data_IF_568751416280
#
_entry.id   IF_568751416280
#
_cell.length_a   1.000
_cell.length_b   1.000
_cell.length_c   1.000
_cell.angle_alpha   90.00
_cell.angle_beta   90.00
_cell.angle_gamma   90.00
#
_symmetry.space_group_name_H-M   'P 1'
#
loop_
_entity.id
_entity.type
_entity.pdbx_description
1 polymer ?
#
# COMPACT_ATOMS: atom_id res chain seq x y z
N UNK A 1 -10.00 27.05 -8.73
CA UNK A 1 -10.89 26.97 -9.75
C UNK A 1 -11.40 25.31 -8.90
N UNK A 2 -12.53 25.00 -8.68
CA UNK A 2 -13.07 23.12 -7.96
C UNK A 2 -13.02 23.02 -8.66
N UNK A 3 -12.14 21.94 -8.79
CA UNK A 3 -12.12 20.76 -9.61
C UNK A 3 -13.61 19.69 -9.45
N UNK A 4 -14.60 19.80 -10.29
CA UNK A 4 -15.99 18.94 -10.02
C UNK A 4 -14.77 17.24 -11.07
N UNK A 5 -14.60 16.33 -9.50
CA UNK A 5 -14.49 15.23 -9.94
C UNK A 5 -15.77 14.14 -11.11
N UNK A 6 -15.06 14.62 -12.28
CA UNK A 6 -15.49 13.64 -13.37
C UNK A 6 -16.13 12.74 -12.52
N UNK A 7 -17.67 12.05 -11.88
CA UNK A 7 -17.94 10.81 -12.01
C UNK A 7 -18.24 10.07 -13.79
N UNK A 8 -17.19 9.32 -13.80
CA UNK A 8 -17.54 8.35 -15.07
C UNK A 8 -18.60 7.39 -14.67
N UNK A 9 -19.64 7.99 -14.92
CA UNK A 9 -21.14 7.58 -14.86
C UNK A 9 -21.06 5.55 -15.82
N UNK A 10 -20.49 4.92 -15.30
CA UNK A 10 -20.72 3.84 -15.83
C UNK A 10 -21.61 2.78 -15.22
N UNK A 11 -22.51 2.79 -15.97
CA UNK A 11 -23.77 1.92 -15.79
C UNK A 11 -23.44 -0.07 -16.04
N UNK A 12 -23.35 -0.74 -15.11
CA UNK A 12 -22.78 -2.03 -15.34
C UNK A 12 -24.35 -3.02 -15.35
N UNK A 13 -25.06 -2.99 -16.45
CA UNK A 13 -25.78 -4.42 -16.26
C UNK A 13 -25.59 -5.89 -16.11
N UNK A 14 -26.12 -6.39 -14.82
CA UNK A 14 -25.76 -7.64 -14.67
C UNK A 14 -27.33 -8.32 -14.11
N UNK A 15 -27.52 -9.34 -15.05
CA UNK A 15 -29.09 -9.98 -15.58
C UNK A 15 -30.12 -9.27 -15.87
N UNK A 16 -29.71 -7.83 -16.15
CA UNK A 16 -30.78 -7.06 -17.01
C UNK A 16 -31.31 -6.08 -16.17
N UNK A 17 -30.23 -5.85 -14.67
CA UNK A 17 -30.38 -4.74 -13.53
C UNK A 17 -29.14 -3.59 -14.13
N UNK A 18 -29.72 -2.78 -13.45
CA UNK A 18 -28.69 -1.87 -14.08
C UNK A 18 -28.30 -1.40 -12.48
N UNK A 19 -26.84 -1.31 -12.37
CA UNK A 19 -25.99 -1.03 -11.36
C UNK A 19 -25.43 0.19 -11.77
N UNK A 20 -25.64 1.47 -10.66
CA UNK A 20 -25.09 2.48 -10.57
C UNK A 20 -23.79 2.61 -10.00
N UNK A 21 -22.66 3.25 -10.61
CA UNK A 21 -21.24 3.45 -9.47
C UNK A 21 -21.89 4.76 -8.60
N UNK A 22 -21.15 3.66 -7.58
CA UNK A 22 -21.54 4.76 -6.13
C UNK A 22 -20.04 5.01 -5.87
N UNK A 23 -19.88 6.14 -4.90
CA UNK A 23 -18.48 6.37 -4.00
C UNK A 23 -18.05 6.29 -3.41
N UNK A 24 -18.72 4.83 -2.76
CA UNK A 24 -18.55 4.08 -1.51
C UNK A 24 -19.42 2.70 -1.98
N UNK A 25 -18.77 1.66 -1.61
CA UNK A 25 -19.59 0.16 -1.24
C UNK A 25 -19.32 -0.18 0.47
N UNK A 26 -20.30 -0.89 0.60
CA UNK A 26 -19.73 -1.62 2.15
C UNK A 26 -20.18 -3.15 1.46
N UNK A 27 -18.47 -3.84 2.01
CA UNK A 27 -19.01 -5.25 1.67
C UNK A 27 -18.16 -6.32 3.25
N UNK A 28 -18.89 -6.69 3.56
CA UNK A 28 -18.50 -7.30 4.59
C UNK A 28 -18.31 -6.48 5.78
N UNK A 29 -18.54 -5.86 6.00
CA UNK A 29 -18.70 -5.10 7.42
C UNK A 29 -17.70 -3.52 6.76
N UNK A 30 -16.66 -3.74 5.71
CA UNK A 30 -15.55 -2.61 5.33
C UNK A 30 -15.82 -2.12 4.31
N UNK A 31 -15.78 -0.60 4.82
CA UNK A 31 -16.14 0.54 3.62
C UNK A 31 -15.07 0.76 2.37
N UNK A 32 -15.61 0.55 1.68
CA UNK A 32 -14.92 0.72 -0.03
C UNK A 32 -14.88 2.34 -0.60
N UNK A 33 -14.43 2.67 -0.55
CA UNK A 33 -14.51 4.15 -1.50
C UNK A 33 -13.46 3.94 -3.06
N UNK A 34 -13.62 4.68 -3.68
CA UNK A 34 -13.73 4.82 -5.04
C UNK A 34 -11.79 4.62 -5.32
N UNK A 35 -11.32 5.03 -4.78
CA UNK A 35 -9.60 4.87 -4.70
C UNK A 35 -9.25 4.27 -3.73
N UNK A 36 -10.36 2.73 -2.90
CA UNK A 36 -9.23 2.37 -1.61
C UNK A 36 -8.53 2.55 -0.79
N UNK A 37 -8.86 3.73 -0.76
CA UNK A 37 -8.05 4.74 0.20
C UNK A 37 -8.52 4.55 2.11
N UNK A 38 -9.29 3.49 2.47
CA UNK A 38 -10.19 3.08 3.52
C UNK A 38 -10.41 4.29 4.50
N UNK A 39 -9.81 5.67 3.87
CA UNK A 39 -10.39 6.79 5.13
C UNK A 39 -11.25 6.83 5.48
N UNK A 40 -12.27 6.70 5.07
CA UNK A 40 -13.85 6.61 5.51
C UNK A 40 -14.13 5.61 6.49
N UNK A 41 -13.63 4.37 5.81
CA UNK A 41 -13.31 3.27 7.12
C UNK A 41 -12.91 3.60 8.37
N UNK A 42 -11.28 3.57 8.31
CA UNK A 42 -10.26 3.87 9.49
C UNK A 42 -10.97 5.14 10.12
N UNK A 43 -11.66 5.89 9.77
CA UNK A 43 -12.27 7.59 10.58
C UNK A 43 -13.75 6.57 11.32
N UNK A 44 -14.06 5.63 10.58
CA UNK A 44 -15.73 4.99 11.32
C UNK A 44 -15.23 4.59 12.47
N UNK A 45 -14.28 3.43 12.02
CA UNK A 45 -13.49 2.67 13.36
C UNK A 45 -12.75 3.31 14.46
N UNK A 46 -12.07 4.21 14.23
CA UNK A 46 -11.76 5.22 15.15
C UNK A 46 -12.85 6.05 15.98
N UNK A 47 -13.68 6.62 15.31
CA UNK A 47 -14.73 7.25 16.18
C UNK A 47 -15.45 6.27 16.21
N UNK A 48 -15.65 5.26 16.42
CA UNK A 48 -16.42 3.95 17.33
C UNK A 48 -15.54 3.93 18.29
N UNK A 49 -14.31 3.21 17.99
CA UNK A 49 -13.47 2.92 19.10
C UNK A 49 -13.47 3.79 20.31
N UNK A 50 -13.13 5.38 19.83
CA UNK A 50 -13.01 6.41 21.07
C UNK A 50 -14.29 6.34 21.94
N UNK A 51 -15.62 6.42 21.36
CA UNK A 51 -16.53 6.17 22.07
C UNK A 51 -16.78 5.25 22.75
N UNK A 52 -16.45 4.01 22.75
CA UNK A 52 -16.68 2.58 23.61
C UNK A 52 -15.06 2.76 24.60
N UNK A 53 -14.38 3.91 24.12
CA UNK A 53 -12.97 4.17 25.45
C UNK A 53 -13.54 4.97 26.24
N UNK A 54 -14.47 6.14 25.27
CA UNK A 54 -14.90 7.11 26.68
C UNK A 54 -16.23 6.54 27.89
N UNK A 55 -16.54 5.18 27.53
CA UNK A 55 -17.67 4.62 28.20
C UNK A 55 -17.03 4.00 28.91
N UNK A 56 -16.07 3.13 28.98
CA UNK A 56 -15.03 2.63 29.73
C UNK A 56 -14.06 3.32 30.75
N UNK A 57 -13.59 4.45 29.91
CA UNK A 57 -13.35 5.36 31.03
C UNK A 57 -13.78 5.79 32.13
N UNK A 58 -14.87 6.23 32.22
CA UNK A 58 -15.62 6.22 33.09
C UNK A 58 -15.84 5.30 33.82
N UNK A 59 -16.12 4.05 33.78
CA UNK A 59 -16.54 3.16 34.43
C UNK A 59 -14.95 2.21 35.29
N UNK A 60 -13.78 2.97 34.49
CA UNK A 60 -12.58 2.30 34.76
C UNK A 60 -12.47 2.37 36.37
N UNK A 61 -12.98 3.67 36.88
CA UNK A 61 -12.20 3.51 38.28
C UNK A 61 -12.83 2.49 39.50
N UNK A 62 -14.19 1.62 38.75
CA UNK A 62 -15.15 0.94 39.47
C UNK A 62 -14.65 -0.42 39.29
N UNK A 63 -13.69 -0.58 37.69
CA UNK A 63 -13.16 -1.76 37.41
C UNK A 63 -11.94 -2.50 37.28
N UNK A 64 -11.90 -3.79 37.67
CA UNK A 64 -10.65 -4.36 38.18
C UNK A 64 -9.93 -4.15 36.60
N UNK A 65 -8.82 -4.62 37.22
CA UNK A 65 -7.42 -4.34 35.66
C UNK A 65 -8.21 -5.82 34.29
N UNK A 66 -8.24 -6.90 35.31
CA UNK A 66 -8.71 -7.82 34.04
C UNK A 66 -9.79 -7.57 33.22
N UNK A 67 -11.06 -7.07 34.04
CA UNK A 67 -12.15 -6.58 33.75
C UNK A 67 -12.10 -5.48 32.78
N UNK A 68 -11.59 -4.66 33.00
CA UNK A 68 -11.05 -3.60 32.08
C UNK A 68 -10.44 -3.96 30.82
N UNK A 69 -9.70 -4.54 30.54
CA UNK A 69 -8.55 -5.57 29.74
C UNK A 69 -9.79 -5.89 28.98
N UNK A 70 -10.63 -6.73 29.40
CA UNK A 70 -11.73 -7.72 28.61
C UNK A 70 -12.66 -6.75 27.77
N UNK A 71 -12.77 -5.50 28.38
CA UNK A 71 -13.89 -4.65 27.54
C UNK A 71 -12.95 -3.88 26.27
N UNK A 72 -12.02 -3.43 26.86
CA UNK A 72 -10.89 -2.70 25.88
C UNK A 72 -10.57 -3.84 24.50
N UNK A 73 -10.34 -5.53 25.17
CA UNK A 73 -10.23 -6.06 23.63
C UNK A 73 -11.79 -6.36 23.20
N UNK A 74 -12.58 -6.51 23.51
CA UNK A 74 -14.04 -6.64 23.21
C UNK A 74 -14.27 -5.80 22.41
N UNK A 75 -14.30 -4.75 22.65
CA UNK A 75 -15.00 -3.25 21.92
C UNK A 75 -14.19 -2.77 21.03
N UNK A 76 -12.51 -2.57 21.54
CA UNK A 76 -11.35 -1.85 20.68
C UNK A 76 -10.72 -2.90 20.13
N UNK A 77 -10.17 -4.06 20.17
CA UNK A 77 -9.42 -4.68 19.71
C UNK A 77 -10.00 -5.50 18.71
N UNK A 78 -11.20 -6.06 18.75
CA UNK A 78 -11.85 -7.11 17.74
C UNK A 78 -12.10 -5.94 16.77
N UNK A 79 -12.27 -4.46 17.13
CA UNK A 79 -12.48 -3.40 15.82
C UNK A 79 -11.04 -3.19 14.95
N UNK A 80 -10.08 -3.16 15.50
CA UNK A 80 -8.74 -3.09 15.34
C UNK A 80 -8.19 -3.59 14.26
N UNK A 81 -8.48 -5.12 14.87
CA UNK A 81 -7.84 -6.20 14.25
C UNK A 81 -8.89 -6.73 13.12
N UNK A 82 -10.44 -6.68 13.20
CA UNK A 82 -11.44 -6.86 11.84
C UNK A 82 -10.76 -6.28 10.76
N UNK A 83 -10.75 -7.46 9.58
CA UNK A 83 -9.70 -7.18 8.29
C UNK A 83 -8.96 -6.02 8.41
N UNK A 84 -7.90 -6.35 9.11
CA UNK A 84 -6.55 -5.24 9.54
C UNK A 84 -5.63 -5.63 8.14
N UNK A 85 -5.73 -6.75 7.55
CA UNK A 85 -4.79 -7.30 6.83
C UNK A 85 -5.38 -6.46 4.97
N UNK A 86 -6.08 -5.80 5.17
CA UNK A 86 -6.65 -4.91 4.06
C UNK A 86 -6.22 -3.49 4.63
N UNK A 87 -5.31 -3.06 5.49
CA UNK A 87 -4.85 -2.26 5.64
C UNK A 87 -3.40 -2.01 5.41
N UNK A 88 -2.94 -3.08 5.05
CA UNK A 88 -1.72 -3.43 4.21
C UNK A 88 -1.51 -2.92 3.11
N UNK A 89 -0.50 -2.01 3.22
CA UNK A 89 0.13 -0.68 2.04
C UNK A 89 -0.39 0.73 2.16
N UNK A 90 -0.99 1.29 3.52
CA UNK A 90 -1.65 2.41 3.39
C UNK A 90 -1.12 3.26 3.55
N UNK A 91 -1.66 4.34 3.89
CA UNK A 91 -0.05 5.39 4.49
C UNK A 91 -0.29 5.63 6.04
N UNK A 92 1.15 5.83 6.50
CA UNK A 92 1.38 6.12 7.83
C UNK A 92 0.60 6.94 8.42
N UNK A 93 0.27 8.07 7.87
CA UNK A 93 -0.91 8.88 8.57
C UNK A 93 -2.10 8.50 8.71
N UNK A 94 -2.69 7.02 8.17
CA UNK A 94 -3.73 6.71 7.97
C UNK A 94 -3.74 5.57 8.85
N UNK A 95 -2.57 4.45 9.48
CA UNK A 95 -2.21 3.49 10.28
C UNK A 95 -2.06 4.31 11.75
N UNK A 96 -1.45 5.58 11.05
CA UNK A 96 -1.37 6.38 12.95
C UNK A 96 -2.32 6.55 13.44
N UNK A 97 -4.09 6.99 12.78
CA UNK A 97 -5.18 7.05 13.36
C UNK A 97 -5.25 5.96 14.29
N UNK A 98 -5.12 5.03 13.79
CA UNK A 98 -5.96 3.35 14.44
C UNK A 98 -4.62 3.36 15.24
N UNK A 99 -3.56 3.83 15.48
CA UNK A 99 -2.10 3.40 16.75
C UNK A 99 -2.66 4.28 17.95
N UNK A 100 -3.30 6.19 17.58
CA UNK A 100 -3.54 6.71 18.93
C UNK A 100 -4.79 6.19 19.35
N UNK A 101 -5.44 4.97 18.79
CA UNK A 101 -7.06 4.69 19.28
C UNK A 101 -6.26 3.44 20.63
N UNK A 102 -5.16 2.77 19.83
CA UNK A 102 -4.70 1.61 20.51
C UNK A 102 -3.90 1.82 21.77
N UNK A 103 -3.21 3.36 21.35
CA UNK A 103 -2.73 3.97 22.90
C UNK A 103 -3.51 4.47 23.56
N UNK A 104 -4.64 5.65 23.07
CA UNK A 104 -5.88 6.11 24.21
C UNK A 104 -5.72 4.80 25.41
N UNK A 105 -6.21 3.30 24.58
CA UNK A 105 -6.69 2.30 25.41
C UNK A 105 -5.80 1.79 26.12
N UNK A 106 -4.95 1.32 25.95
CA UNK A 106 -3.33 1.09 26.88
C UNK A 106 -4.19 1.98 27.80
N UNK A 107 -3.74 3.29 28.08
CA UNK A 107 -3.96 4.24 28.89
C UNK A 107 -5.20 4.22 29.77
N UNK A 108 -5.87 4.48 29.11
CA UNK A 108 -7.06 4.01 29.84
C UNK A 108 -7.20 2.88 30.59
N UNK A 109 -6.90 1.55 30.04
CA UNK A 109 -6.58 0.50 30.97
C UNK A 109 -5.48 0.69 31.67
N UNK A 110 -4.54 1.61 31.70
CA UNK A 110 -3.14 1.21 32.91
C UNK A 110 -3.35 2.61 33.77
N UNK A 111 -4.45 3.48 33.15
CA UNK A 111 -4.49 4.53 33.98
C UNK A 111 -3.49 5.41 34.06
N UNK A 112 -2.80 5.34 32.99
CA UNK A 112 -1.58 6.13 32.83
C UNK A 112 -1.81 7.49 31.57
N UNK A 113 -1.03 8.80 32.27
CA UNK A 113 -1.16 10.28 32.60
C UNK A 113 -1.02 10.63 30.89
N UNK A 114 -1.97 11.36 30.31
CA UNK A 114 -1.97 11.77 28.84
C UNK A 114 -0.21 11.71 28.39
N UNK A 115 0.42 12.55 29.15
CA UNK A 115 1.55 13.21 28.71
C UNK A 115 2.84 11.84 28.41
N UNK A 116 2.32 11.12 29.48
CA UNK A 116 3.82 10.09 29.92
C UNK A 116 3.83 9.12 28.16
N UNK A 117 5.32 8.83 28.26
CA UNK A 117 5.85 7.92 27.48
C UNK A 117 4.58 6.75 26.80
N UNK A 118 4.45 6.27 25.83
CA UNK A 118 3.79 5.13 25.69
C UNK A 118 4.20 3.96 25.44
N UNK A 119 5.15 3.72 24.46
CA UNK A 119 6.05 2.58 24.12
C UNK A 119 6.19 1.65 25.42
N UNK A 120 6.58 2.19 26.76
CA UNK A 120 6.87 0.87 27.48
C UNK A 120 5.60 0.48 27.94
N UNK A 121 4.81 1.18 28.35
CA UNK A 121 2.93 1.14 28.82
C UNK A 121 2.76 -0.47 27.73
N UNK A 122 2.32 0.07 26.83
CA UNK A 122 2.02 -1.16 25.20
C UNK A 122 2.98 -2.39 25.33
N UNK A 123 4.83 -1.93 26.18
CA UNK A 123 5.31 -3.20 25.72
C UNK A 123 5.34 -4.35 27.24
N UNK A 124 4.57 -3.33 28.77
CA UNK A 124 4.19 -4.27 29.64
C UNK A 124 2.99 -4.92 29.20
N UNK A 125 2.29 -4.02 28.69
CA UNK A 125 1.22 -5.29 28.03
C UNK A 125 1.04 -5.93 26.71
N UNK A 126 1.84 -6.09 26.14
CA UNK A 126 2.41 -7.50 25.51
C UNK A 126 1.67 -6.84 24.22
N UNK A 127 1.26 -5.36 24.03
CA UNK A 127 0.53 -5.37 23.38
C UNK A 127 1.41 -4.44 21.64
N UNK A 128 1.56 -5.33 20.58
CA UNK A 128 1.97 -5.03 19.55
C UNK A 128 1.39 -3.98 18.79
N UNK A 129 2.50 -3.08 18.64
CA UNK A 129 1.62 -1.11 17.81
C UNK A 129 0.95 -2.06 16.26
N UNK A 130 -0.04 -1.35 15.96
CA UNK A 130 -1.29 -1.40 15.03
C UNK A 130 -0.37 -1.90 13.62
N UNK A 131 0.74 -0.91 13.29
CA UNK A 131 1.35 -1.35 12.02
C UNK A 131 1.87 -2.97 12.09
N UNK A 132 2.31 -3.07 13.04
CA UNK A 132 2.96 -4.81 13.09
C UNK A 132 2.51 -5.88 13.25
N UNK A 133 1.22 -5.22 13.83
CA UNK A 133 -0.19 -6.35 13.89
C UNK A 133 -0.76 -6.57 12.71
N UNK A 134 -0.76 -5.58 11.75
CA UNK A 134 -0.99 -5.45 10.06
C UNK A 134 0.03 -6.60 9.80
N UNK A 135 1.50 -5.84 9.32
CA UNK A 135 2.44 -6.98 9.23
C UNK A 135 2.37 -8.32 9.49
N UNK A 136 1.82 -8.78 11.04
CA UNK A 136 2.02 -10.30 11.75
C UNK A 136 1.21 -10.91 10.68
N UNK A 137 -0.37 -10.16 10.74
CA UNK A 137 -1.65 -11.23 9.87
C UNK A 137 -0.99 -11.36 8.50
N UNK A 138 -0.60 -10.64 7.49
CA UNK A 138 -0.32 -10.63 6.43
C UNK A 138 0.50 -11.97 6.14
N UNK A 139 1.67 -11.67 7.21
CA UNK A 139 2.76 -12.83 7.02
C UNK A 139 2.29 -14.10 7.63
N UNK A 140 1.13 -14.21 8.34
CA UNK A 140 0.53 -15.61 9.04
C UNK A 140 -0.51 -16.27 7.73
N UNK A 141 -1.08 -15.10 7.22
CA UNK A 141 -2.19 -15.47 6.18
C UNK A 141 -1.10 -16.12 5.34
N UNK A 142 -0.18 -15.74 4.99
CA UNK A 142 1.21 -16.05 3.77
C UNK A 142 1.52 -17.35 3.82
N UNK A 143 2.37 -17.33 5.38
CA UNK A 143 2.81 -18.88 6.07
C UNK A 143 1.72 -19.72 6.23
N UNK A 144 0.62 -19.61 6.16
CA UNK A 144 -0.75 -20.65 6.18
C UNK A 144 -1.19 -21.08 4.75
N UNK A 145 -0.66 -19.94 3.92
CA UNK A 145 -1.22 -20.26 2.26
C UNK A 145 0.32 -20.94 1.34
N UNK A 146 1.15 -20.78 2.28
CA UNK A 146 2.51 -21.48 1.65
C UNK A 146 2.54 -22.95 2.11
N UNK A 147 1.74 -23.50 3.50
CA UNK A 147 1.74 -24.35 3.81
C UNK A 147 0.55 -25.53 3.67
N UNK A 148 -0.37 -24.72 2.64
CA UNK A 148 -1.54 -25.75 2.36
C UNK A 148 -2.63 -25.52 3.53
N UNK A 149 -2.17 -24.95 4.56
CA UNK A 149 -3.55 -24.43 5.87
C UNK A 149 -4.36 -23.20 5.72
N UNK A 150 -3.98 -22.74 4.30
CA UNK A 150 -5.43 -21.61 3.78
C UNK A 150 -6.23 -22.46 2.39
N UNK A 151 -7.48 -21.56 2.23
CA UNK A 151 -8.07 -22.26 1.12
C UNK A 151 -7.15 -21.88 -0.18
N UNK A 152 -7.42 -23.19 -1.21
CA UNK A 152 -6.29 -23.04 -2.06
C UNK A 152 -6.38 -21.91 -2.94
N UNK A 153 -7.37 -21.20 -3.27
CA UNK A 153 -7.24 -19.46 -3.67
C UNK A 153 -6.28 -18.63 -3.51
N UNK A 154 -6.20 -18.62 -2.42
CA UNK A 154 -5.06 -17.75 -1.74
C UNK A 154 -3.87 -18.30 -1.93
N UNK A 155 -3.51 -19.75 -2.01
CA UNK A 155 -1.73 -20.07 -2.13
C UNK A 155 -1.86 -19.89 -3.35
N UNK A 156 -2.81 -19.98 -4.74
CA UNK A 156 -2.78 -19.70 -6.33
C UNK A 156 -2.44 -18.68 -6.22
N UNK A 157 -2.68 -17.72 -5.58
CA UNK A 157 -2.30 -16.14 -6.15
C UNK A 157 -0.56 -16.18 -5.05
N UNK A 158 -0.06 -16.98 -4.48
CA UNK A 158 1.10 -16.76 -4.30
C UNK A 158 1.91 -17.57 -5.41
N UNK A 159 3.23 -16.61 -5.89
CA UNK A 159 4.35 -17.55 -6.47
C UNK A 159 5.63 -17.20 -6.20
N UNK A 160 6.38 -18.62 -5.81
CA UNK A 160 7.57 -18.85 -5.20
C UNK A 160 8.76 -17.85 -6.05
N UNK A 161 8.89 -17.00 -5.32
CA UNK A 161 10.12 -15.76 -5.67
C UNK A 161 11.56 -16.89 -6.23
N UNK A 162 11.82 -16.96 -7.57
CA UNK A 162 12.91 -17.73 -7.69
C UNK A 162 14.04 -16.71 -8.19
N UNK A 163 14.79 -16.57 -7.28
CA UNK A 163 15.92 -15.31 -7.96
C UNK A 163 16.42 -15.91 -8.92
N UNK A 164 16.57 -15.17 -10.31
CA UNK A 164 17.69 -15.37 -11.48
C UNK A 164 19.23 -15.44 -11.12
N UNK A 165 19.54 -15.01 -10.01
CA UNK A 165 21.01 -15.23 -9.33
C UNK A 165 20.63 -15.80 -8.06
N UNK A 166 21.44 -16.90 -7.71
CA UNK A 166 21.63 -17.20 -6.08
C UNK A 166 22.48 -16.16 -5.61
N UNK A 167 21.39 -15.45 -4.53
CA UNK A 167 22.08 -14.23 -3.47
C UNK A 167 23.33 -14.93 -2.77
N UNK A 168 24.19 -14.19 -2.22
CA UNK A 168 25.11 -14.93 -1.57
C UNK A 168 25.17 -15.54 0.04
N UNK A 169 24.10 -14.93 0.04
CA UNK A 169 23.17 -15.10 1.39
C UNK A 169 22.12 -16.15 2.02
N UNK A 170 21.67 -16.98 0.85
CA UNK A 170 21.04 -17.89 0.97
C UNK A 170 20.92 -19.16 1.98
N UNK A 171 21.83 -19.52 2.47
CA UNK A 171 22.36 -20.37 3.18
C UNK A 171 22.26 -20.38 4.89
N UNK A 172 21.86 -19.09 5.57
CA UNK A 172 21.17 -18.60 6.68
C UNK A 172 19.88 -17.93 7.00
N UNK A 173 18.74 -19.00 6.97
CA UNK A 173 17.31 -18.32 7.33
C UNK A 173 16.50 -18.16 5.85
N UNK A 174 15.51 -18.91 6.08
CA UNK A 174 14.54 -18.78 4.98
C UNK A 174 13.41 -17.30 4.81
N UNK A 175 14.77 -16.54 3.51
CA UNK A 175 13.63 -15.31 3.59
C UNK A 175 13.61 -15.53 1.89
N UNK A 176 12.08 -16.23 2.31
CA UNK A 176 10.77 -16.02 1.20
C UNK A 176 10.41 -14.66 0.91
N UNK A 177 11.05 -14.11 -0.10
CA UNK A 177 10.66 -13.00 -0.93
C UNK A 177 9.63 -13.66 -1.43
N UNK A 178 8.51 -12.89 -1.80
CA UNK A 178 7.42 -13.13 -2.59
C UNK A 178 6.78 -12.23 -3.53
N UNK A 179 6.73 -12.53 -4.65
CA UNK A 179 6.05 -11.21 -5.82
C UNK A 179 4.56 -11.60 -5.77
N UNK A 180 3.19 -11.22 -5.77
CA UNK A 180 1.77 -11.41 -6.05
C UNK A 180 1.85 -11.58 -7.79
N UNK A 181 1.13 -12.40 -8.06
CA UNK A 181 1.09 -13.14 -9.52
C UNK A 181 0.88 -11.72 -10.23
N UNK A 182 0.24 -11.24 -10.74
CA UNK A 182 0.47 -10.11 -11.36
C UNK A 182 1.25 -8.91 -11.51
N UNK A 183 2.30 -8.73 -10.55
CA UNK A 183 3.37 -7.77 -11.04
C UNK A 183 3.87 -8.47 -11.74
N UNK A 184 4.10 -9.54 -12.99
CA UNK A 184 4.60 -9.59 -13.97
C UNK A 184 3.61 -9.40 -15.05
N UNK A 185 3.66 -7.95 -15.70
CA UNK A 185 3.83 -7.74 -17.21
C UNK A 185 5.20 -7.91 -17.11
N UNK A 186 5.83 -8.25 -17.88
CA UNK A 186 7.07 -8.27 -17.79
C UNK A 186 7.81 -7.37 -19.21
N UNK A 187 6.70 -6.59 -19.65
CA UNK A 187 6.74 -5.33 -20.28
C UNK A 187 6.71 -3.84 -19.55
N UNK A 188 6.32 -4.10 -18.14
CA UNK A 188 6.25 -2.93 -17.25
C UNK A 188 7.31 -2.47 -16.46
N UNK A 189 9.12 -2.23 -16.79
CA UNK A 189 10.02 -2.00 -16.66
C UNK A 189 9.69 -0.61 -16.27
N UNK A 190 9.35 0.13 -16.53
CA UNK A 190 9.17 1.66 -16.15
C UNK A 190 7.70 2.40 -15.90
N UNK A 191 7.34 2.30 -14.82
CA UNK A 191 6.03 2.85 -14.42
C UNK A 191 6.35 4.47 -13.93
N UNK A 192 5.12 4.86 -14.10
CA UNK A 192 4.85 7.13 -13.91
C UNK A 192 3.46 6.63 -13.35
N UNK A 193 4.10 7.32 -11.88
CA UNK A 193 2.51 8.24 -11.19
C UNK A 193 2.68 9.28 -10.50
N UNK A 194 1.71 9.84 -10.12
CA UNK A 194 1.92 11.37 -9.14
C UNK A 194 1.42 10.86 -7.75
N UNK A 195 2.24 11.75 -6.42
CA UNK A 195 1.52 11.37 -5.37
C UNK A 195 0.86 12.56 -5.09
N UNK A 196 0.68 12.52 -3.73
CA UNK A 196 -0.12 13.57 -3.25
C UNK A 196 -0.15 14.79 -3.12
N UNK A 197 1.35 15.20 -3.35
CA UNK A 197 1.92 16.26 -3.32
C UNK A 197 2.50 16.43 -4.47
N UNK A 198 2.35 16.46 -5.76
CA UNK A 198 1.84 16.54 -6.71
C UNK A 198 3.41 16.23 -7.40
N UNK A 199 4.31 15.18 -6.26
CA UNK A 199 5.50 15.03 -6.52
C UNK A 199 5.37 13.94 -7.94
N UNK A 200 5.92 13.63 -9.08
CA UNK A 200 5.98 12.92 -10.26
C UNK A 200 7.10 11.93 -9.64
N UNK A 201 6.49 10.50 -9.72
CA UNK A 201 7.38 9.24 -9.73
C UNK A 201 8.02 8.92 -11.14
N UNK A 202 8.68 8.34 -11.56
CA UNK A 202 9.07 7.43 -12.20
C UNK A 202 10.19 6.59 -11.71
N UNK A 203 9.56 5.16 -11.77
CA UNK A 203 10.35 3.97 -11.32
C UNK A 203 10.71 3.35 -12.80
N UNK A 204 12.04 2.59 -12.23
CA UNK A 204 12.97 1.91 -13.45
C UNK A 204 13.05 0.88 -13.09
N UNK A 205 12.79 -0.50 -13.33
CA UNK A 205 13.52 -1.52 -12.77
C UNK A 205 14.16 -2.70 -13.80
N UNK A 206 15.35 -1.52 -14.19
CA UNK A 206 16.51 -2.44 -14.90
C UNK A 206 17.26 -2.93 -13.61
N UNK A 207 17.98 -4.22 -14.05
CA UNK A 207 18.79 -4.86 -13.53
C UNK A 207 20.32 -4.61 -14.00
N UNK A 208 20.67 -3.58 -13.19
CA UNK A 208 22.21 -3.43 -13.63
C UNK A 208 23.39 -4.53 -13.64
N UNK A 209 24.53 -4.89 -14.59
CA UNK A 209 25.18 -5.76 -14.82
C UNK A 209 26.06 -5.68 -13.87
N UNK A 210 26.26 -7.16 -12.95
CA UNK A 210 27.47 -6.72 -11.89
C UNK A 210 28.98 -6.67 -12.55
N UNK A 211 29.49 -5.97 -12.02
CA UNK A 211 31.38 -5.07 -11.90
C UNK A 211 30.99 -3.98 -12.59
N UNK A 212 29.83 -3.19 -13.22
CA UNK A 212 30.27 -1.86 -13.72
C UNK A 212 29.98 -0.69 -12.92
N UNK A 213 30.36 0.96 -12.85
CA UNK A 213 29.60 1.76 -12.29
C UNK A 213 28.14 1.64 -12.90
N UNK A 214 27.07 1.68 -12.77
CA UNK A 214 25.79 1.97 -13.25
C UNK A 214 25.13 3.25 -13.52
N UNK A 215 25.61 3.13 -14.81
CA UNK A 215 25.55 5.02 -15.35
C UNK A 215 23.82 4.56 -15.75
N UNK A 216 23.15 6.10 -14.93
CA UNK A 216 21.02 5.65 -15.66
C UNK A 216 21.38 7.02 -16.50
N UNK A 217 20.26 7.54 -16.93
CA UNK A 217 20.10 8.15 -18.06
C UNK A 217 18.81 8.56 -17.69
N UNK A 218 17.70 9.26 -17.25
CA UNK A 218 16.22 9.53 -17.15
C UNK A 218 16.06 10.81 -18.28
N UNK A 219 14.97 10.59 -19.45
CA UNK A 219 15.10 11.48 -20.06
C UNK A 219 13.53 11.65 -20.51
N UNK A 220 13.15 12.55 -21.24
CA UNK A 220 11.51 12.54 -22.11
C UNK A 220 11.41 12.63 -23.01
N UNK A 221 10.79 12.68 -23.89
CA UNK A 221 10.59 13.00 -25.21
C UNK A 221 8.88 13.90 -25.54
N UNK A 222 8.73 14.85 -25.51
CA UNK A 222 7.50 15.65 -25.99
C UNK A 222 7.45 15.40 -27.47
N UNK A 223 7.11 14.88 -28.40
CA UNK A 223 6.66 15.02 -29.59
C UNK A 223 8.22 14.33 -30.23
N UNK A 224 8.97 15.47 -30.64
CA UNK A 224 10.28 14.80 -31.80
C UNK A 224 11.37 15.43 -30.90
N UNK A 225 11.47 16.32 -29.44
CA UNK A 225 12.51 17.25 -28.89
C UNK A 225 12.48 16.08 -27.71
N UNK A 226 13.63 15.39 -27.12
CA UNK A 226 14.17 14.74 -25.85
C UNK A 226 15.07 15.37 -24.97
N UNK A 227 14.45 15.54 -23.93
CA UNK A 227 14.79 16.52 -22.75
C UNK A 227 15.61 15.47 -21.27
N UNK A 228 16.73 15.79 -21.28
CA UNK A 228 17.03 14.94 -20.11
C UNK A 228 16.94 15.62 -18.48
N UNK A 229 16.49 14.21 -17.82
CA UNK A 229 15.64 15.22 -16.49
C UNK A 229 17.05 14.57 -15.61
N UNK A 230 17.42 14.03 -15.54
CA UNK A 230 18.58 13.11 -14.04
C UNK A 230 19.54 12.44 -14.80
N UNK A 231 20.84 12.50 -14.61
CA UNK A 231 21.79 11.40 -14.84
C UNK A 231 23.11 11.30 -14.05
N UNK A 232 23.74 10.47 -14.04
CA UNK A 232 25.11 10.30 -13.49
C UNK A 232 25.92 10.01 -14.46
N UNK A 233 25.63 10.34 -15.56
CA UNK A 233 26.37 9.79 -16.64
C UNK A 233 27.40 11.08 -17.25
N UNK A 234 28.91 11.29 -16.79
CA UNK A 234 29.77 11.72 -17.00
C UNK A 234 29.71 12.89 -18.27
N UNK A 235 29.58 14.33 -18.08
CA UNK A 235 29.63 14.44 -19.70
C UNK A 235 28.74 15.65 -20.17
N UNK A 236 27.39 14.56 -19.92
CA UNK A 236 26.06 15.01 -20.16
C UNK A 236 25.18 15.50 -18.99
N UNK A 237 24.52 16.83 -19.16
CA UNK A 237 23.99 17.82 -18.09
C UNK A 237 22.42 17.89 -18.36
N UNK A 238 21.99 17.91 -17.39
CA UNK A 238 20.57 17.90 -17.23
C UNK A 238 20.08 19.39 -17.76
N UNK A 239 18.90 19.61 -18.15
CA UNK A 239 17.89 20.51 -19.09
C UNK A 239 18.33 21.48 -17.38
N UNK A 240 18.61 22.95 -17.49
CA UNK A 240 18.55 23.83 -16.22
C UNK A 240 17.07 23.85 -15.45
N UNK A 241 16.07 23.85 -15.88
CA UNK A 241 14.79 23.36 -14.82
C UNK A 241 14.68 22.16 -14.40
N UNK A 242 15.45 21.46 -14.72
CA UNK A 242 15.05 20.02 -13.72
C UNK A 242 16.61 19.45 -12.74
N UNK A 243 17.93 20.56 -12.68
CA UNK A 243 18.73 20.12 -11.69
C UNK A 243 18.56 20.60 -9.89
N UNK A 244 17.64 21.42 -9.71
CA UNK A 244 17.13 21.27 -8.30
C UNK A 244 15.96 20.71 -7.82
N UNK A 245 15.26 20.88 -8.78
CA UNK A 245 14.20 19.83 -8.63
C UNK A 245 13.69 18.40 -9.28
N UNK A 246 14.66 17.60 -8.90
CA UNK A 246 14.81 16.07 -9.16
C UNK A 246 16.14 15.45 -8.32
N UNK A 247 15.52 14.21 -7.80
CA UNK A 247 16.41 13.29 -7.57
C UNK A 247 16.08 11.77 -7.73
N UNK A 248 17.10 10.98 -7.92
CA UNK A 248 16.89 9.87 -8.05
C UNK A 248 17.30 8.78 -6.93
N UNK A 249 16.77 8.15 -6.24
CA UNK A 249 17.17 6.72 -5.87
C UNK A 249 17.06 5.34 -5.90
N UNK A 250 18.40 5.00 -5.30
CA UNK A 250 18.21 3.25 -5.52
C UNK A 250 17.42 2.35 -5.03
N UNK A 251 16.55 1.43 -5.93
CA UNK A 251 15.32 0.77 -5.25
C UNK A 251 16.39 -0.30 -4.74
N UNK A 252 15.69 -1.20 -3.92
CA UNK A 252 15.85 -2.65 -3.81
C UNK A 252 14.61 -3.34 -4.10
N UNK A 253 15.21 -4.33 -4.67
CA UNK A 253 16.35 -5.44 -4.83
C UNK A 253 17.02 -4.37 -6.30
N UNK A 254 16.69 -4.38 -7.32
CA UNK A 254 17.68 -3.30 -8.24
C UNK A 254 16.66 -2.26 -8.65
N UNK A 255 17.34 -0.95 -9.38
CA UNK A 255 16.25 -0.24 -10.50
C UNK A 255 16.87 1.09 -9.37
N UNK A 256 16.06 2.57 -9.89
CA UNK A 256 16.05 3.62 -10.23
C UNK A 256 14.93 3.87 -9.77
N UNK A 257 14.89 4.78 -9.10
CA UNK A 257 13.44 5.81 -9.05
C UNK A 257 14.00 7.42 -8.88
N UNK A 258 13.48 7.76 -10.06
CA UNK A 258 13.34 9.44 -10.24
C UNK A 258 12.12 9.92 -9.78
N UNK A 259 12.20 10.74 -8.83
CA UNK A 259 11.24 11.96 -8.35
C UNK A 259 11.23 13.01 -8.76
N UNK A 260 10.43 13.77 -9.42
CA UNK A 260 10.55 15.71 -9.91
C UNK A 260 9.48 16.10 -9.01
N UNK A 261 9.90 17.17 -8.24
CA UNK A 261 9.13 17.80 -7.38
C UNK A 261 7.55 18.76 -8.13
N UNK A 262 6.82 18.71 -7.88
CA UNK A 262 5.55 19.46 -8.05
C UNK A 262 5.63 19.83 -9.44
N UNK A 263 5.71 18.61 -10.44
CA UNK A 263 5.75 18.38 -11.56
C UNK A 263 4.24 18.06 -12.23
N UNK A 264 3.89 18.74 -13.30
CA UNK A 264 2.67 18.41 -13.96
C UNK A 264 3.04 18.07 -15.28
N UNK A 265 2.82 16.76 -15.80
CA UNK A 265 2.48 16.85 -17.14
C UNK A 265 1.76 17.49 -18.03
N UNK A 266 1.85 18.39 -18.89
CA UNK A 266 1.28 19.23 -19.88
C UNK A 266 0.60 19.06 -21.31
N UNK A 267 1.43 17.61 -21.57
CA UNK A 267 1.31 17.22 -23.47
C UNK A 267 1.68 15.55 -22.92
N UNK A 268 1.16 15.01 -24.00
CA UNK A 268 1.70 13.57 -24.05
C UNK A 268 3.09 13.05 -24.21
N UNK A 269 3.51 12.46 -22.89
CA UNK A 269 5.25 12.42 -22.33
C UNK A 269 5.69 10.77 -22.54
N UNK A 270 6.40 11.06 -23.45
CA UNK A 270 7.26 9.71 -23.48
C UNK A 270 8.50 9.57 -22.21
N UNK A 271 8.62 8.63 -21.43
CA UNK A 271 9.37 8.96 -20.35
C UNK A 271 10.65 7.58 -20.88
N UNK A 272 11.67 7.71 -20.53
CA UNK A 272 13.09 7.06 -21.12
C UNK A 272 13.84 7.10 -20.27
N UNK A 273 13.96 5.48 -19.56
CA UNK A 273 14.85 5.46 -18.88
C UNK A 273 16.34 4.48 -19.29
N UNK A 274 17.58 4.61 -19.03
CA UNK A 274 18.55 4.09 -20.09
C UNK A 274 19.40 4.12 -18.78
N UNK A 275 20.14 2.65 -18.41
CA UNK A 275 20.95 1.87 -17.29
C UNK A 275 21.89 1.09 -18.11
N UNK A 276 22.80 1.01 -18.01
CA UNK A 276 23.86 0.21 -18.51
C UNK A 276 23.67 0.06 -19.61
N UNK A 277 23.44 0.87 -20.73
CA UNK A 277 23.17 0.61 -22.08
C UNK A 277 21.77 -0.49 -22.19
N UNK A 278 20.92 -0.06 -21.40
CA UNK A 278 19.58 -1.23 -21.89
C UNK A 278 18.87 0.44 -21.77
N UNK A 279 17.53 0.33 -22.89
CA UNK A 279 16.92 1.38 -22.64
C UNK A 279 15.38 0.98 -22.73
N UNK A 280 14.55 1.48 -22.14
CA UNK A 280 12.88 1.32 -21.82
C UNK A 280 12.20 2.57 -22.10
N UNK A 281 11.14 2.37 -22.67
CA UNK A 281 10.50 3.74 -22.44
C UNK A 281 9.15 3.80 -22.23
N UNK A 282 8.53 4.32 -21.69
CA UNK A 282 6.50 4.49 -21.50
C UNK A 282 6.48 5.55 -21.94
N UNK A 283 5.03 5.55 -23.09
CA UNK A 283 4.39 6.43 -23.25
C UNK A 283 3.18 7.08 -22.35
N UNK A 284 3.08 7.90 -21.87
CA UNK A 284 1.98 8.41 -21.04
C UNK A 284 1.10 10.00 -21.78
N UNK A 285 -0.50 9.49 -21.71
CA UNK A 285 -1.41 10.30 -21.89
C UNK A 285 -1.55 11.61 -21.40
N UNK A 286 -1.80 12.55 -20.89
CA UNK A 286 -1.70 13.92 -20.22
C UNK A 286 -2.86 13.43 -19.23
N UNK A 287 -4.02 12.39 -18.98
CA UNK A 287 -4.81 12.84 -18.53
C UNK A 287 -4.68 11.18 -17.92
N UNK A 288 -4.02 10.36 -18.12
CA UNK A 288 -3.65 9.02 -18.04
C UNK A 288 -2.89 8.22 -16.24
N UNK A 289 -2.50 9.39 -15.90
CA UNK A 289 -1.08 9.46 -14.99
C UNK A 289 -2.35 8.73 -13.52
N UNK A 290 -1.85 7.62 -13.25
CA UNK A 290 -2.31 7.34 -11.71
C UNK A 290 -1.47 7.73 -10.61
N UNK A 291 -2.54 7.90 -9.22
CA UNK A 291 -2.18 8.57 -8.57
C UNK A 291 -0.79 6.89 -7.56
N UNK A 292 0.58 7.14 -7.25
CA UNK A 292 1.19 6.89 -6.50
C UNK A 292 1.05 5.88 -5.15
N UNK A 293 -0.42 6.26 -4.64
CA UNK A 293 -1.43 5.13 -3.51
C UNK A 293 -1.02 3.65 -3.66
N UNK A 294 -1.32 3.00 -2.82
CA UNK A 294 -1.34 1.70 -2.72
C UNK A 294 -2.20 0.66 -3.58
N UNK A 295 -3.00 1.79 -4.73
CA UNK A 295 -3.64 1.35 -5.72
C UNK A 295 -2.49 0.49 -6.58
N UNK A 296 -1.86 0.87 -6.91
CA UNK A 296 -1.78 0.58 -8.49
C UNK A 296 -0.68 -0.81 -7.93
N UNK A 297 -0.52 -1.17 -6.26
CA UNK A 297 -0.29 -2.41 -5.96
C UNK A 297 -1.31 -3.25 -6.19
N UNK A 298 -2.31 -2.71 -5.86
CA UNK A 298 -3.85 -3.48 -5.88
C UNK A 298 -4.50 -3.77 -7.11
N UNK A 299 -4.36 -2.80 -8.12
CA UNK A 299 -5.05 -2.87 -9.51
C UNK A 299 -4.37 -3.51 -10.55
N UNK A 300 -3.11 -3.50 -10.62
CA UNK A 300 -2.21 -4.36 -11.55
C UNK A 300 -2.31 -5.89 -10.64
N UNK A 301 -3.08 -6.39 -9.49
CA UNK A 301 -3.52 -7.55 -8.91
C UNK A 301 -4.51 -8.66 -9.05
N UNK A 302 -5.87 -7.98 -10.19
CA UNK A 302 -7.10 -8.97 -10.37
C UNK A 302 -7.69 -8.02 -11.46
N UNK A 303 -8.55 -9.56 -12.27
CA UNK A 303 -9.59 -9.33 -13.03
C UNK A 303 -10.86 -9.58 -11.75
N UNK A 304 -11.95 -8.36 -12.05
CA UNK A 304 -12.77 -8.33 -11.30
C UNK A 304 -13.98 -9.41 -11.31
N UNK A 305 -14.43 -10.37 -12.28
CA UNK A 305 -15.74 -10.79 -13.20
C UNK A 305 -15.62 -11.99 -11.74
N UNK A 306 -14.60 -12.81 -10.85
CA UNK A 306 -14.25 -14.57 -10.39
C UNK A 306 -14.78 -14.23 -9.11
N UNK A 307 -14.44 -13.08 -8.57
CA UNK A 307 -14.26 -12.57 -7.17
C UNK A 307 -16.29 -12.57 -6.27
N UNK A 308 -17.06 -12.59 -7.10
CA UNK A 308 -18.54 -12.60 -6.44
C UNK A 308 -19.11 -13.86 -5.91
N UNK A 309 -18.55 -14.99 -6.42
CA UNK A 309 -19.36 -16.27 -6.09
C UNK A 309 -18.18 -17.14 -4.76
N UNK A 310 -17.21 -16.86 -4.50
CA UNK A 310 -16.70 -17.46 -3.45
C UNK A 310 -16.74 -17.48 -2.07
N UNK A 311 -16.83 -16.01 -1.89
CA UNK A 311 -17.36 -15.25 -0.94
C UNK A 311 -18.63 -15.70 -0.21
N UNK A 312 -19.66 -16.51 -0.28
CA UNK A 312 -20.40 -16.64 0.33
C UNK A 312 -19.92 -18.28 0.98
N UNK A 313 -19.10 -19.00 0.73
CA UNK A 313 -18.80 -20.05 1.35
C UNK A 313 -17.69 -20.62 2.53
N UNK A 314 -17.51 -19.30 2.75
CA UNK A 314 -16.07 -19.31 3.93
C UNK A 314 -16.59 -18.82 5.18
N UNK A 315 -17.63 -18.17 5.82
CA UNK A 315 -17.96 -18.11 6.83
C UNK A 315 -18.86 -19.63 7.59
N UNK A 316 -18.82 -20.23 6.38
CA UNK A 316 -19.81 -21.39 7.23
C UNK A 316 -18.91 -22.66 7.98
N UNK A 317 -17.19 -22.65 7.96
CA UNK A 317 -16.70 -23.66 8.42
C UNK A 317 -16.28 -23.03 9.12
N UNK A 318 -15.99 -22.05 9.87
CA UNK A 318 -15.00 -21.25 10.89
C UNK A 318 -15.92 -21.13 12.16
N UNK A 319 -17.20 -21.11 11.98
CA UNK A 319 -18.50 -21.32 13.21
C UNK A 319 -18.50 -22.80 14.13
N UNK A 320 -17.79 -23.92 13.88
CA UNK A 320 -16.81 -25.00 14.69
C UNK A 320 -15.80 -25.19 15.10
#
# INVERSE_FOLDING_TARGET
>A
ITTSHNNLKYCLTLDGCSVKSSSSARNLGVLFDTNLSFEGHVSSICKTAFFHLKNISKLRHMLSMKNAEQLVHAFMTSRLDYCNALLGGCSARLINKLQLVQNAAARVLTRTRKYDHISPVLSTLHWLPVKHRIDFIILLITYKALNGLAPQYLSELLKHYSPSRLLKDYNATGGILMSPVLCQDEESVITVCQEEDKDLRVDCLLEPKPNYHTDYEFSMSKGQKETIINTNISGIMPEPKFRHNTFVTELEPYGFRLTIMSFSIIENTTFICKVTKIQKTLFVELDSIEPCSAISVFLLSYPWPSLLIPLCIIHLSEAF
#
